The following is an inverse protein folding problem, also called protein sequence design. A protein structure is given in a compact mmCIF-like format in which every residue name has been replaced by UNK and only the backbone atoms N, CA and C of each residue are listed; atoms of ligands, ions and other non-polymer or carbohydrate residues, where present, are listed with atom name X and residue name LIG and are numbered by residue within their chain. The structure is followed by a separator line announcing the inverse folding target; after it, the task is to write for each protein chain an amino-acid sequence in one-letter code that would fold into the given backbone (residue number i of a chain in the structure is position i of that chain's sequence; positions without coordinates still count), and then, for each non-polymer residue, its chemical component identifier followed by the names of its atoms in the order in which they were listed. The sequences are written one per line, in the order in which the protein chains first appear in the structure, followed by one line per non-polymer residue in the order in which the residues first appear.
data_IF_255927658899
#
_entry.id   IF_255927658899
#
_cell.length_a   1.000
_cell.length_b   1.000
_cell.length_c   1.000
_cell.angle_alpha   90.00
_cell.angle_beta   90.00
_cell.angle_gamma   90.00
#
_symmetry.space_group_name_H-M   'P 1'
#
loop_
_entity.id
_entity.type
_entity.pdbx_description
1 polymer ?
#
# COMPACT_ATOMS: atom_id res chain seq x y z
N UNK A 1 1.97 -14.27 1.18
CA UNK A 1 3.34 -15.04 0.48
C UNK A 1 4.93 -13.79 0.84
N UNK A 2 4.16 -12.81 0.10
CA UNK A 2 5.24 -11.88 -0.29
C UNK A 2 6.23 -11.03 0.98
N UNK A 3 5.77 -11.08 2.17
CA UNK A 3 6.59 -10.70 3.24
C UNK A 3 7.44 -11.71 4.08
N UNK A 4 6.73 -13.43 3.81
CA UNK A 4 7.35 -14.25 4.52
C UNK A 4 8.80 -14.21 3.53
N UNK A 5 8.80 -14.14 1.62
CA UNK A 5 10.09 -13.80 1.03
C UNK A 5 11.02 -12.39 1.36
N UNK A 6 10.41 -11.87 1.41
CA UNK A 6 11.46 -10.42 1.95
C UNK A 6 11.87 -10.38 3.31
N UNK A 7 11.36 -11.30 3.87
CA UNK A 7 11.60 -11.55 5.83
C UNK A 7 12.85 -12.64 5.36
N UNK A 8 12.86 -13.39 4.78
CA UNK A 8 13.78 -14.48 4.06
C UNK A 8 14.90 -13.84 3.41
N UNK A 9 14.79 -12.79 2.77
CA UNK A 9 15.99 -12.31 2.10
C UNK A 9 16.76 -11.33 3.44
N UNK A 10 16.23 -10.73 3.95
CA UNK A 10 16.54 -9.35 4.66
C UNK A 10 17.04 -10.51 6.17
N UNK A 11 16.66 -11.46 6.32
CA UNK A 11 17.25 -12.80 7.76
C UNK A 11 18.26 -13.19 6.28
N UNK A 12 18.86 -13.41 5.34
CA UNK A 12 20.23 -14.03 4.73
C UNK A 12 20.81 -12.32 4.83
N UNK A 13 20.55 -11.15 4.65
CA UNK A 13 21.64 -10.31 5.28
C UNK A 13 21.92 -9.84 5.90
N UNK A 14 20.92 -9.96 7.10
CA UNK A 14 21.09 -9.85 8.41
C UNK A 14 22.72 -11.14 8.65
N UNK A 15 22.45 -12.25 8.39
CA UNK A 15 23.37 -13.52 8.47
C UNK A 15 24.56 -13.19 7.63
N UNK A 16 24.59 -12.35 6.77
CA UNK A 16 25.96 -12.44 5.81
C UNK A 16 27.14 -12.30 5.97
N UNK A 17 27.33 -11.97 7.08
CA UNK A 17 28.61 -11.99 7.61
C UNK A 17 29.17 -13.05 8.34
N UNK A 18 30.35 -14.13 7.65
CA UNK A 18 30.56 -14.97 7.83
C UNK A 18 31.59 -15.36 9.14
N UNK A 19 32.46 -14.09 9.48
CA UNK A 19 33.31 -14.01 10.78
C UNK A 19 32.11 -13.79 11.70
N UNK A 20 31.15 -13.33 12.08
CA UNK A 20 30.21 -12.32 13.40
C UNK A 20 28.90 -13.17 13.25
N UNK A 21 28.32 -13.74 14.20
CA UNK A 21 26.50 -14.55 14.35
C UNK A 21 26.45 -13.07 14.80
N UNK A 22 24.94 -12.74 14.44
CA UNK A 22 24.46 -11.39 14.69
C UNK A 22 24.09 -11.27 15.85
N UNK A 23 23.43 -10.40 16.57
CA UNK A 23 22.65 -10.28 17.72
C UNK A 23 20.90 -10.61 17.55
N UNK A 24 20.42 -11.37 18.21
CA UNK A 24 18.75 -10.88 18.19
C UNK A 24 18.33 -10.29 17.87
N UNK A 25 18.42 -8.86 18.54
CA UNK A 25 17.87 -7.32 18.30
C UNK A 25 18.51 -7.00 16.80
N UNK A 26 19.60 -7.56 16.18
CA UNK A 26 19.76 -7.10 14.95
C UNK A 26 18.40 -7.25 13.74
N UNK A 27 18.71 -9.46 14.18
CA UNK A 27 17.75 -9.75 13.03
C UNK A 27 16.27 -9.26 13.31
N UNK A 28 16.04 -8.88 14.60
CA UNK A 28 14.75 -8.89 14.51
C UNK A 28 14.26 -7.38 14.27
N UNK A 29 14.97 -6.69 14.27
CA UNK A 29 15.18 -5.23 13.29
C UNK A 29 14.68 -5.50 12.18
N UNK A 30 15.29 -6.45 11.39
CA UNK A 30 15.71 -6.25 9.85
C UNK A 30 14.05 -7.18 9.89
N UNK A 31 13.68 -8.31 10.76
CA UNK A 31 12.77 -8.75 10.11
C UNK A 31 11.48 -7.77 10.21
N UNK A 32 11.07 -7.23 11.38
CA UNK A 32 10.33 -5.72 11.56
C UNK A 32 10.19 -4.91 10.42
N UNK A 33 11.46 -4.65 10.09
CA UNK A 33 11.34 -3.49 9.04
C UNK A 33 11.21 -4.01 7.50
N UNK A 34 11.36 -5.40 7.29
CA UNK A 34 11.00 -5.92 6.10
C UNK A 34 9.18 -5.85 6.08
N UNK A 35 9.22 -6.60 7.02
CA UNK A 35 7.33 -6.79 7.45
C UNK A 35 6.59 -4.97 7.77
N UNK A 36 6.98 -3.82 7.72
CA UNK A 36 6.70 -3.14 7.91
C UNK A 36 5.74 -2.42 7.76
N UNK A 37 5.66 -1.98 5.89
CA UNK A 37 4.90 -1.86 5.42
C UNK A 37 3.53 -2.79 4.95
N UNK A 38 3.77 -3.78 5.30
CA UNK A 38 2.48 -4.72 5.21
C UNK A 38 1.50 -4.53 6.02
N UNK A 39 1.96 -4.90 6.91
CA UNK A 39 1.31 -4.30 8.28
C UNK A 39 0.66 -3.29 8.88
N UNK A 40 1.46 -2.35 8.10
CA UNK A 40 0.95 -0.78 8.09
C UNK A 40 -0.51 -0.74 7.00
N UNK A 41 -0.51 -1.82 5.94
CA UNK A 41 -1.42 -1.18 5.37
C UNK A 41 -2.32 -2.35 5.93
N UNK A 42 -2.44 -3.76 5.82
CA UNK A 42 -3.17 -4.41 6.72
C UNK A 42 -3.86 -3.87 8.09
N UNK A 43 -3.19 -3.24 8.91
CA UNK A 43 -4.00 -2.77 10.80
C UNK A 43 -4.04 -1.53 9.92
N UNK A 44 -4.05 -0.95 8.86
CA UNK A 44 -4.74 0.26 8.43
C UNK A 44 -6.10 0.15 8.01
N UNK A 45 -6.03 -0.91 7.37
CA UNK A 45 -7.76 -1.29 6.56
C UNK A 45 -8.58 -1.80 7.49
N UNK A 46 -8.02 -2.85 8.19
CA UNK A 46 -8.79 -3.49 9.70
C UNK A 46 -9.47 -2.12 10.67
N UNK A 47 -8.79 -1.34 10.93
CA UNK A 47 -9.33 -0.19 11.85
C UNK A 47 -10.65 0.07 11.49
N UNK A 48 -10.86 0.52 10.34
CA UNK A 48 -12.21 0.64 9.68
C UNK A 48 -13.38 -0.24 10.42
N UNK A 49 -13.35 -1.44 10.84
CA UNK A 49 -14.09 -2.77 10.57
C UNK A 49 -14.72 -2.49 12.28
N UNK A 50 -16.04 -2.80 12.52
CA UNK A 50 -16.77 -2.94 13.06
C UNK A 50 -16.29 -3.86 14.63
N UNK A 51 -15.78 -2.89 15.63
CA UNK A 51 -15.38 -3.48 16.75
C UNK A 51 -13.41 -4.17 16.73
N UNK A 52 -12.94 -3.25 15.94
CA UNK A 52 -11.80 -2.99 16.18
C UNK A 52 -11.24 -2.39 17.67
N UNK A 53 -10.55 -2.67 17.99
CA UNK A 53 -9.85 -2.20 19.59
C UNK A 53 -8.23 -2.28 19.43
N UNK A 54 -7.49 -1.19 19.90
CA UNK A 54 -6.20 -1.01 20.02
C UNK A 54 -5.82 0.86 20.06
N UNK A 55 -4.28 0.46 20.39
CA UNK A 55 -4.43 2.47 20.42
C UNK A 55 -4.13 3.23 19.69
N UNK A 56 -4.43 2.42 17.90
CA UNK A 56 -4.03 2.74 16.58
C UNK A 56 -5.44 3.65 16.37
N UNK A 57 -6.64 3.50 17.21
CA UNK A 57 -7.98 4.11 17.62
C UNK A 57 -8.09 5.80 17.34
N UNK A 58 -6.58 6.20 18.24
CA UNK A 58 -6.74 7.87 18.33
C UNK A 58 -6.25 8.44 17.25
N UNK A 59 -7.69 8.96 16.65
CA UNK A 59 -7.11 9.43 15.12
C UNK A 59 -6.95 10.95 15.48
N UNK A 60 -5.70 11.50 14.83
CA UNK A 60 -5.26 12.27 14.87
C UNK A 60 -5.60 13.19 13.61
N UNK A 61 -5.54 14.62 13.79
CA UNK A 61 -6.07 15.60 12.68
C UNK A 61 -5.72 15.39 11.39
N UNK A 62 -3.77 15.09 11.27
CA UNK A 62 -3.57 14.44 10.61
C UNK A 62 -4.04 13.45 9.67
N UNK A 63 -4.33 12.20 10.44
CA UNK A 63 -4.98 11.03 10.09
C UNK A 63 -6.04 11.32 8.67
N UNK A 64 -7.17 11.95 9.68
CA UNK A 64 -8.10 12.37 8.50
C UNK A 64 -8.09 12.82 7.30
N UNK A 65 -6.95 13.81 6.88
CA UNK A 65 -6.38 14.29 6.09
C UNK A 65 -6.41 12.97 5.13
N UNK A 66 -4.76 12.29 5.55
CA UNK A 66 -4.58 10.95 4.80
C UNK A 66 -5.22 9.91 4.53
N UNK A 67 -6.39 9.76 5.74
CA UNK A 67 -7.79 9.08 5.43
C UNK A 67 -8.63 9.79 4.39
N UNK A 68 -8.70 10.91 3.72
CA UNK A 68 -9.86 11.35 2.82
C UNK A 68 -9.34 11.04 1.57
N UNK A 69 -7.45 11.53 1.73
CA UNK A 69 -6.72 11.16 0.48
C UNK A 69 -6.81 9.94 -0.02
N UNK A 70 -6.49 8.69 0.69
CA UNK A 70 -6.58 7.50 0.10
C UNK A 70 -8.05 6.97 0.17
N UNK A 71 -8.67 7.77 0.45
CA UNK A 71 -10.41 6.81 0.24
C UNK A 71 -10.65 7.62 -1.53
N UNK A 72 -10.01 8.95 -1.85
CA UNK A 72 -10.07 9.41 -2.89
C UNK A 72 -9.10 8.45 -3.93
N UNK A 73 -7.95 7.54 -3.68
CA UNK A 73 -7.16 7.06 -4.42
C UNK A 73 -8.16 6.06 -4.71
N UNK A 74 -8.34 5.03 -3.32
CA UNK A 74 -9.37 4.07 -3.75
C UNK A 74 -10.61 4.40 -4.50
N UNK A 75 -10.99 4.89 -4.84
CA UNK A 75 -12.29 5.35 -5.52
C UNK A 75 -11.59 5.76 -7.11
N UNK A 76 -10.56 5.99 -7.36
CA UNK A 76 -9.82 6.41 -8.40
C UNK A 76 -9.33 5.73 -9.43
N UNK A 77 -8.47 4.08 -8.52
CA UNK A 77 -7.47 3.02 -8.71
C UNK A 77 -8.26 2.35 -10.11
N UNK A 78 -9.79 2.10 -10.12
CA UNK A 78 -10.15 0.80 -10.64
C UNK A 78 -9.84 1.81 -12.55
N UNK A 79 -10.25 3.08 -12.95
CA UNK A 79 -10.37 3.44 -13.82
C UNK A 79 -9.29 4.47 -14.29
N UNK A 80 -8.21 4.77 -13.29
CA UNK A 80 -7.45 5.77 -13.54
C UNK A 80 -6.04 5.15 -14.25
N UNK A 81 -5.56 4.65 -14.79
CA UNK A 81 -4.05 4.11 -15.11
C UNK A 81 -2.99 4.20 -14.49
N UNK A 82 -2.72 5.90 -13.94
CA UNK A 82 -1.59 5.90 -13.28
C UNK A 82 -2.03 6.09 -11.20
N UNK A 83 -2.92 6.32 -11.33
CA UNK A 83 -3.33 5.80 -9.88
C UNK A 83 -3.57 4.23 -9.87
N UNK A 84 -4.10 3.76 -10.94
CA UNK A 84 -4.11 2.12 -10.59
C UNK A 84 -2.84 1.52 -10.75
N UNK A 85 -2.08 1.87 -11.53
CA UNK A 85 -0.67 1.25 -11.80
C UNK A 85 0.50 1.42 -10.30
N UNK A 86 0.14 3.00 -9.84
CA UNK A 86 0.70 2.94 -8.43
C UNK A 86 -0.06 2.30 -7.31
N UNK A 87 -1.59 2.26 -7.00
CA UNK A 87 -2.16 1.26 -6.02
C UNK A 87 -1.76 -0.30 -5.89
N UNK A 88 -1.47 -0.66 -7.32
CA UNK A 88 -0.99 -2.13 -7.19
C UNK A 88 0.15 -2.57 -7.24
N UNK A 89 1.14 -1.71 -7.69
CA UNK A 89 2.52 -1.32 -6.89
C UNK A 89 2.86 -1.80 -5.72
N UNK A 90 2.06 -0.78 -4.31
CA UNK A 90 2.04 -0.69 -3.23
C UNK A 90 1.15 -2.08 -2.60
N UNK A 91 0.20 -2.15 -3.48
CA UNK A 91 -0.58 -3.72 -2.43
C UNK A 91 0.22 -4.69 -2.86
N UNK A 92 1.02 -5.02 -3.73
CA UNK A 92 1.70 -5.88 -4.54
C UNK A 92 3.52 -5.82 -3.70
N UNK A 93 3.38 -4.66 -2.80
CA UNK A 93 4.82 -4.22 -2.59
C UNK A 93 5.99 -4.23 -3.17
N UNK A 94 5.86 -3.71 -4.25
CA UNK A 94 6.82 -3.84 -5.28
C UNK A 94 7.30 -2.34 -5.08
N UNK A 95 6.35 -1.44 -4.86
CA UNK A 95 6.72 0.17 -4.49
C UNK A 95 6.63 0.40 -2.69
N UNK A 96 7.04 1.55 -2.30
CA UNK A 96 6.72 2.09 -1.22
C UNK A 96 5.53 2.67 -1.34
N UNK A 97 4.56 2.69 0.36
CA UNK A 97 3.23 3.60 0.34
C UNK A 97 3.05 5.40 -0.35
N UNK A 98 4.39 5.75 -0.23
CA UNK A 98 5.06 7.00 -0.41
C UNK A 98 4.51 7.62 -2.00
N UNK A 99 4.63 6.32 -2.81
CA UNK A 99 4.68 5.90 -4.56
C UNK A 99 3.22 6.90 -4.48
N UNK A 100 2.14 6.34 -3.62
CA UNK A 100 0.61 7.15 -3.83
C UNK A 100 0.58 8.62 -3.46
N UNK A 101 2.00 9.18 -3.11
CA UNK A 101 2.14 10.49 -3.05
C UNK A 101 3.15 11.16 -3.80
N UNK A 102 3.22 10.43 -5.00
CA UNK A 102 4.19 10.92 -6.12
C UNK A 102 3.74 12.47 -7.04
N UNK A 103 3.71 12.93 -7.54
CA UNK A 103 3.18 14.39 -7.98
C UNK A 103 2.42 13.74 -9.20
N UNK A 104 2.55 13.27 -10.30
CA UNK A 104 1.15 12.86 -10.92
C UNK A 104 0.21 12.18 -10.18
N UNK A 105 0.58 10.98 -9.21
CA UNK A 105 -0.44 10.36 -8.78
C UNK A 105 -1.39 11.39 -7.81
N UNK A 106 -0.45 12.40 -7.41
CA UNK A 106 -1.40 13.54 -6.49
C UNK A 106 -2.33 14.25 -7.39
N UNK A 107 -2.04 14.52 -8.55
CA UNK A 107 -2.39 15.11 -9.60
C UNK A 107 -3.62 15.03 -10.48
N UNK A 108 -3.75 13.47 -10.43
CA UNK A 108 -4.34 12.34 -10.40
C UNK A 108 -5.70 12.35 -9.89
N UNK A 109 -5.51 12.49 -8.69
CA UNK A 109 -6.16 12.20 -7.25
C UNK A 109 -6.98 13.46 -7.07
N UNK A 110 -6.27 14.49 -7.34
CA UNK A 110 -6.92 15.79 -6.49
C UNK A 110 -7.55 16.02 -7.87
N UNK A 111 -7.04 16.39 -9.22
CA UNK A 111 -7.14 16.99 -10.42
C UNK A 111 -8.11 16.69 -11.37
N UNK A 112 -7.98 14.99 -11.21
CA UNK A 112 -8.62 14.23 -12.57
C UNK A 112 -9.87 14.10 -12.39
N UNK A 113 -10.68 14.44 -13.43
CA UNK A 113 -12.05 13.59 -13.15
C UNK A 113 -12.46 12.37 -12.84
N UNK A 114 -13.28 11.75 -12.14
CA UNK A 114 -13.91 10.47 -11.11
C UNK A 114 -14.34 9.42 -13.17
N UNK A 115 -13.24 8.92 -13.44
CA UNK A 115 -13.89 7.75 -14.48
C UNK A 115 -14.47 7.11 -14.42
N UNK A 116 -16.03 7.14 -14.96
CA UNK A 116 -17.35 6.44 -15.21
C UNK A 116 -17.35 5.27 -15.03
N UNK A 117 -17.49 4.65 -13.62
CA UNK A 117 -18.02 2.71 -13.68
C UNK A 117 -18.48 2.41 -14.13
N UNK A 118 -18.79 1.72 -15.54
CA UNK A 118 -20.13 1.35 -16.12
C UNK A 118 -20.89 0.37 -15.12
N UNK A 119 -22.78 1.04 -15.18
CA UNK A 119 -23.42 0.49 -14.44
C UNK A 119 -23.59 -0.84 -14.50
N UNK A 120 -23.33 -1.42 -15.64
CA UNK A 120 -23.66 -2.70 -16.11
C UNK A 120 -22.14 -3.40 -16.40
N UNK A 121 -21.69 -4.80 -16.10
CA UNK A 121 -20.61 -5.50 -17.19
C UNK A 121 -21.21 -5.18 -18.66
N UNK A 122 -19.72 -4.73 -19.35
CA UNK A 122 -19.53 -4.60 -20.87
C UNK A 122 -20.25 -6.07 -21.02
N UNK A 123 -21.37 -6.18 -22.10
CA UNK A 123 -22.09 -7.16 -22.37
C UNK A 123 -21.46 -7.29 -24.19
N UNK A 124 -20.82 -5.89 -24.55
CA UNK A 124 -19.90 -5.82 -25.94
C UNK A 124 -18.76 -5.59 -25.65
N UNK A 125 -17.98 -6.26 -26.21
CA UNK A 125 -16.61 -5.92 -26.62
C UNK A 125 -16.20 -4.32 -26.49
N UNK A 126 -15.24 -3.85 -25.35
CA UNK A 126 -14.90 -2.58 -25.64
C UNK A 126 -13.92 -2.29 -27.19
N UNK A 127 -14.35 -1.04 -28.11
CA UNK A 127 -13.31 -0.52 -29.01
C UNK A 127 -12.71 0.03 -28.57
N UNK A 128 -11.55 -0.07 -28.93
CA UNK A 128 -10.65 0.61 -28.92
C UNK A 128 -10.17 1.28 -29.76
N UNK A 129 -10.70 2.79 -28.98
CA UNK A 129 -10.59 4.25 -29.91
C UNK A 129 -9.53 4.20 -29.48
N UNK A 130 -8.65 4.44 -30.72
CA UNK A 130 -7.33 4.79 -31.15
C UNK A 130 -6.74 6.19 -30.91
#
# INVERSE_FOLDING_TARGET
MAVAAMSAVALRDALADPRRTPTTRRVQRALLEASRQAWDISAGADKQMPGAVGSAVTVRAADRAAGWYLSRVQHRYPGDPVVGRAFRSVLTLTAPLSALFAPKVLRAVLLGPPALTPAEPPMTREEVVR
#
